data_IF_270000069716
#
_entry.id   IF_270000069716
#
_cell.length_a   1.000
_cell.length_b   1.000
_cell.length_c   1.000
_cell.angle_alpha   90.00
_cell.angle_beta   90.00
_cell.angle_gamma   90.00
#
_symmetry.space_group_name_H-M   'P 1'
#
loop_
_entity.id
_entity.type
_entity.pdbx_description
1 polymer ?
#
# COMPACT_ATOMS: atom_id res chain seq x y z
N UNK A 1 -24.53 15.87 7.92
CA UNK A 1 -24.43 16.47 6.98
C UNK A 1 -22.53 16.51 6.31
N UNK A 2 -21.59 16.66 6.97
CA UNK A 2 -19.90 16.43 7.01
C UNK A 2 -19.96 15.35 6.79
N UNK A 3 -20.43 13.77 6.57
CA UNK A 3 -20.20 12.66 6.62
C UNK A 3 -19.80 12.52 5.38
N UNK A 4 -18.72 11.48 5.03
CA UNK A 4 -18.51 10.75 3.60
C UNK A 4 -18.45 9.31 3.90
N UNK A 5 -18.89 8.47 3.23
CA UNK A 5 -18.87 7.28 3.03
C UNK A 5 -17.11 6.89 2.43
N UNK A 6 -16.44 5.71 3.73
CA UNK A 6 -14.58 5.80 3.59
C UNK A 6 -15.21 4.05 2.90
N UNK A 7 -15.77 3.57 2.85
CA UNK A 7 -15.64 2.06 2.95
C UNK A 7 -15.07 1.24 1.60
N UNK A 8 -14.90 2.30 0.46
CA UNK A 8 -13.80 1.82 -0.42
C UNK A 8 -12.25 1.55 0.22
N UNK A 9 -11.85 2.29 1.17
CA UNK A 9 -10.61 1.98 2.00
C UNK A 9 -10.70 0.74 2.53
N UNK A 10 -11.38 0.81 3.15
CA UNK A 10 -11.62 -0.53 4.03
C UNK A 10 -11.67 -1.73 2.98
N UNK A 11 -12.40 -2.22 2.33
CA UNK A 11 -11.98 -2.96 0.85
C UNK A 11 -10.85 -3.25 0.57
N UNK A 12 -9.77 -2.25 0.10
CA UNK A 12 -8.78 -1.70 -0.26
C UNK A 12 -7.92 -2.64 0.81
N UNK A 13 -8.26 -2.19 2.12
CA UNK A 13 -7.41 -3.08 2.86
C UNK A 13 -7.40 -4.67 3.19
N UNK A 14 -8.86 -4.99 3.50
CA UNK A 14 -8.93 -6.02 3.38
C UNK A 14 -8.35 -6.92 2.22
N UNK A 15 -8.15 -6.30 1.20
CA UNK A 15 -7.46 -7.20 -0.59
C UNK A 15 -6.47 -7.24 -0.04
N UNK A 16 -5.26 -7.05 0.85
CA UNK A 16 -4.34 -7.00 1.11
C UNK A 16 -3.17 -6.33 2.20
N UNK A 17 -3.68 -5.63 2.55
CA UNK A 17 -3.57 -5.05 3.98
C UNK A 17 -3.36 -6.03 5.61
N UNK A 18 -2.63 -6.59 5.14
CA UNK A 18 -2.32 -7.91 6.13
C UNK A 18 -1.24 -8.54 5.65
N UNK A 19 -0.55 -9.42 7.08
CA UNK A 19 0.57 -10.32 6.84
C UNK A 19 -0.38 -11.60 7.32
N UNK A 20 -0.19 -12.79 6.70
CA UNK A 20 -0.57 -14.69 7.00
C UNK A 20 0.54 -15.24 8.00
N UNK A 21 -0.39 -15.37 8.73
CA UNK A 21 0.75 -15.79 10.27
C UNK A 21 0.03 -16.98 10.65
N UNK A 22 0.73 -18.67 10.62
CA UNK A 22 -0.05 -20.04 10.72
C UNK A 22 0.05 -19.29 12.45
N UNK A 23 -0.90 -19.79 13.11
CA UNK A 23 -0.66 -19.77 14.24
C UNK A 23 -0.14 -20.95 15.04
N UNK A 24 1.03 -21.11 15.66
CA UNK A 24 1.93 -21.95 15.90
C UNK A 24 3.12 -22.09 14.97
N UNK A 25 4.44 -22.08 16.13
CA UNK A 25 5.67 -22.26 15.27
C UNK A 25 6.49 -20.29 14.77
N UNK A 26 5.67 -19.52 15.58
CA UNK A 26 6.08 -18.18 15.38
C UNK A 26 7.50 -18.46 15.64
N UNK A 27 8.79 -17.83 14.84
CA UNK A 27 10.51 -17.63 15.64
C UNK A 27 10.32 -16.64 16.95
N UNK A 28 11.03 -16.61 17.76
CA UNK A 28 11.55 -15.47 18.62
C UNK A 28 11.69 -14.40 17.52
N UNK A 29 10.93 -13.02 18.24
CA UNK A 29 10.61 -12.01 17.79
C UNK A 29 12.48 -11.22 17.89
N UNK A 30 13.55 -11.43 18.49
CA UNK A 30 14.69 -11.39 17.64
C UNK A 30 15.63 -12.45 16.62
N UNK A 31 14.57 -13.25 15.95
CA UNK A 31 15.48 -14.09 15.16
C UNK A 31 15.55 -13.43 13.97
N UNK A 32 14.10 -12.51 13.57
CA UNK A 32 14.03 -12.18 12.05
C UNK A 32 14.60 -10.43 12.31
N UNK A 33 15.68 -9.95 12.17
CA UNK A 33 16.39 -8.46 12.36
C UNK A 33 15.86 -7.62 11.53
N UNK A 34 15.28 -6.87 11.93
CA UNK A 34 15.26 -5.79 10.67
C UNK A 34 15.72 -4.37 10.88
N UNK A 35 16.46 -4.35 9.62
CA UNK A 35 17.49 -3.00 9.79
C UNK A 35 16.57 -1.62 10.23
N UNK A 36 16.94 -0.62 10.61
CA UNK A 36 16.81 0.08 11.26
C UNK A 36 15.95 1.30 10.12
N UNK A 37 16.95 1.62 9.00
CA UNK A 37 15.87 1.64 7.74
C UNK A 37 14.98 1.10 7.49
N UNK A 38 14.89 -0.21 7.08
CA UNK A 38 13.62 -0.53 6.85
C UNK A 38 12.82 -0.78 7.56
N UNK A 39 12.67 -0.19 9.20
CA UNK A 39 11.90 0.01 10.61
C UNK A 39 11.19 1.27 9.99
N UNK A 40 12.12 2.29 9.55
CA UNK A 40 11.58 3.78 9.62
C UNK A 40 10.94 3.77 8.32
N UNK A 41 11.30 3.50 7.20
CA UNK A 41 10.38 3.29 5.97
C UNK A 41 9.32 2.65 6.40
N UNK A 42 9.34 1.42 6.85
CA UNK A 42 7.90 1.06 7.09
C UNK A 42 6.95 1.87 8.15
N UNK A 43 7.34 2.44 9.56
CA UNK A 43 6.56 2.85 10.02
C UNK A 43 6.30 4.61 9.09
N UNK A 44 7.17 4.95 8.34
CA UNK A 44 6.82 6.46 7.88
C UNK A 44 5.71 5.81 7.31
N UNK A 45 5.56 4.93 5.93
CA UNK A 45 4.72 4.51 5.32
C UNK A 45 2.92 3.75 6.14
N UNK A 46 3.71 3.51 7.32
CA UNK A 46 2.29 3.27 8.32
C UNK A 46 1.57 4.68 8.95
N UNK A 47 1.83 5.28 8.79
CA UNK A 47 1.55 6.79 9.35
C UNK A 47 0.58 7.10 8.69
N UNK A 48 0.23 6.20 7.63
CA UNK A 48 -1.36 6.74 6.88
C UNK A 48 -2.74 6.45 7.57
N UNK A 49 -3.55 7.35 8.10
CA UNK A 49 -4.55 7.21 9.21
C UNK A 49 -5.79 7.30 8.39
N UNK A 50 -5.86 6.72 6.98
CA UNK A 50 -7.13 6.81 6.12
C UNK A 50 -7.90 7.88 5.82
N UNK A 51 -7.17 8.82 5.97
CA UNK A 51 -8.21 10.32 5.80
C UNK A 51 -8.96 10.78 4.77
N UNK A 52 -8.50 10.00 4.00
CA UNK A 52 -9.03 10.13 1.89
C UNK A 52 -8.91 11.73 1.78
N UNK A 53 -7.99 12.73 2.43
CA UNK A 53 -7.09 13.48 1.79
C UNK A 53 -6.70 14.12 0.55
N UNK A 54 -5.46 12.66 0.79
CA UNK A 54 -5.34 12.62 -1.07
C UNK A 54 -6.17 12.32 -2.17
N UNK A 55 -7.14 11.20 -1.77
CA UNK A 55 -8.46 11.26 -2.83
C UNK A 55 -8.73 12.66 -3.44
N UNK A 56 -8.87 12.99 -2.71
CA UNK A 56 -9.79 14.64 -2.01
C UNK A 56 -9.20 15.52 -3.17
N UNK A 57 -8.07 15.54 -2.74
CA UNK A 57 -7.04 16.93 -3.55
C UNK A 57 -6.90 16.40 -4.76
N UNK A 58 -6.86 15.08 -5.19
CA UNK A 58 -6.50 14.47 -6.44
C UNK A 58 -7.17 14.68 -7.78
N UNK A 59 -6.86 15.32 -8.81
CA UNK A 59 -8.08 16.14 -10.24
C UNK A 59 -8.28 14.42 -11.09
N UNK A 60 -7.87 13.28 -10.25
CA UNK A 60 -8.05 11.81 -11.02
C UNK A 60 -9.33 11.06 -9.80
N UNK A 61 -9.28 11.88 -8.72
CA UNK A 61 -9.40 10.81 -7.63
C UNK A 61 -9.08 9.93 -6.97
N UNK A 62 -7.96 9.55 -7.40
CA UNK A 62 -6.68 8.63 -7.43
C UNK A 62 -6.53 8.16 -5.74
N UNK A 63 -6.99 6.88 -5.59
CA UNK A 63 -6.02 6.40 -4.05
C UNK A 63 -5.11 5.95 -4.04
N UNK A 64 -3.80 6.29 -5.08
CA UNK A 64 -2.66 5.66 -5.45
C UNK A 64 -1.68 5.75 -4.26
N UNK A 65 -1.61 7.33 -3.24
CA UNK A 65 -0.62 7.59 -2.03
C UNK A 65 -1.19 6.71 -1.01
N UNK A 66 -2.64 6.20 -1.22
CA UNK A 66 -3.10 5.19 0.44
C UNK A 66 -2.37 4.14 -0.18
N UNK A 67 -2.93 3.65 -1.27
CA UNK A 67 -2.13 2.38 -1.30
C UNK A 67 -0.98 2.03 -1.51
N UNK A 68 -0.24 2.44 -2.11
CA UNK A 68 1.43 2.45 -2.13
C UNK A 68 1.72 3.05 -0.69
N UNK A 69 1.17 3.21 -0.05
CA UNK A 69 1.79 3.62 1.96
C UNK A 69 1.16 2.18 2.42
N UNK A 70 -0.23 1.64 2.38
CA UNK A 70 -0.30 0.28 2.88
C UNK A 70 0.91 -0.60 2.43
N UNK A 71 0.60 -1.09 0.84
CA UNK A 71 1.86 -1.34 0.08
C UNK A 71 3.34 -1.65 0.96
N UNK A 72 3.59 -0.26 1.03
CA UNK A 72 5.19 -0.13 1.71
C UNK A 72 5.19 -0.35 2.58
N UNK A 73 4.44 -0.20 3.77
CA UNK A 73 3.73 -0.50 5.19
C UNK A 73 4.71 -2.17 5.58
N UNK A 74 3.64 -2.99 4.60
CA UNK A 74 3.95 -4.25 4.80
C UNK A 74 4.81 -5.13 3.78
N UNK A 75 5.25 -4.36 2.75
CA UNK A 75 5.99 -5.00 2.01
C UNK A 75 7.13 -4.53 1.73
N UNK A 76 8.01 -3.60 3.04
CA UNK A 76 9.29 -2.94 3.69
C UNK A 76 9.70 -4.07 4.88
N UNK A 77 8.93 -5.14 5.34
CA UNK A 77 9.14 -6.03 6.28
C UNK A 77 9.78 -7.10 5.96
N UNK A 78 10.38 -7.85 6.28
CA UNK A 78 10.61 -9.30 6.06
C UNK A 78 9.49 -10.57 6.43
N UNK A 79 8.43 -9.96 7.21
CA UNK A 79 7.07 -10.69 7.32
C UNK A 79 6.14 -10.71 6.38
N UNK A 80 6.62 -9.45 5.78
CA UNK A 80 5.26 -8.70 4.49
C UNK A 80 5.95 -9.06 3.02
N UNK A 81 7.24 -9.88 3.03
CA UNK A 81 7.82 -10.21 2.06
C UNK A 81 7.14 -11.18 0.66
N UNK A 82 6.90 -12.23 1.66
CA UNK A 82 6.15 -13.38 0.57
C UNK A 82 5.26 -13.46 0.24
N UNK A 83 4.03 -11.72 0.55
CA UNK A 83 2.48 -12.09 0.14
C UNK A 83 2.86 -10.65 -0.69
N UNK A 84 4.36 -9.99 -1.13
CA UNK A 84 4.23 -8.55 -1.85
C UNK A 84 3.61 -9.01 -3.47
N UNK A 85 4.03 -9.54 -4.40
CA UNK A 85 3.81 -9.77 -5.11
C UNK A 85 1.85 -9.79 -5.05
N UNK A 86 1.32 -10.60 -4.27
CA UNK A 86 -0.28 -10.86 -4.22
C UNK A 86 -0.46 -9.39 -4.14
N UNK A 87 -0.25 -8.97 -3.11
CA UNK A 87 -0.70 -7.93 -2.39
C UNK A 87 -0.84 -6.47 -3.32
N UNK A 88 0.68 -6.34 -3.82
CA UNK A 88 0.09 -5.47 -4.59
C UNK A 88 -0.76 -5.71 -5.72
N UNK A 89 -0.84 -6.72 -6.47
CA UNK A 89 -1.68 -6.80 -7.66
C UNK A 89 -3.35 -6.56 -6.61
N UNK A 90 -3.33 -7.71 -5.96
CA UNK A 90 -4.67 -7.16 -5.41
C UNK A 90 -5.50 -5.85 -4.74
N UNK A 91 -4.52 -5.53 -3.73
CA UNK A 91 -5.02 -3.48 -3.87
C UNK A 91 -5.05 -2.78 -4.60
N UNK A 92 -4.13 -3.34 -5.76
CA UNK A 92 -4.48 -2.36 -7.09
C UNK A 92 -5.68 -2.66 -7.86
N UNK A 93 -5.98 -4.20 -7.53
CA UNK A 93 -7.43 -4.15 -8.54
C UNK A 93 -8.31 -3.97 -7.35
N UNK A 94 -8.23 -4.01 -6.44
CA UNK A 94 -9.48 -3.48 -5.48
C UNK A 94 -9.40 -2.08 -5.63
N UNK A 95 -8.78 -1.23 -5.80
CA UNK A 95 -8.71 0.26 -5.81
C UNK A 95 -9.15 0.37 -6.89
N UNK A 96 -9.18 -0.24 -8.15
CA UNK A 96 -9.49 -0.03 -9.78
C UNK A 96 -11.03 -0.65 -9.74
N UNK A 97 -11.17 -1.69 -8.53
CA UNK A 97 -12.98 -2.10 -9.10
C UNK A 97 -13.99 -0.92 -7.73
N UNK A 98 -12.96 -0.27 -7.31
CA UNK A 98 -13.39 0.85 -6.04
C UNK A 98 -13.85 2.34 -7.03
N UNK A 99 -13.64 2.00 -8.49
CA UNK A 99 -13.68 3.50 -9.36
C UNK A 99 -12.91 4.20 -9.15
N UNK A 100 -11.49 4.50 -8.38
CA UNK A 100 -10.49 5.07 -8.11
C UNK A 100 -9.75 5.39 -9.46
N UNK A 101 -9.46 6.93 -9.81
CA UNK A 101 -8.61 7.15 -10.81
C UNK A 101 -7.29 6.94 -10.72
N UNK A 102 -6.47 7.04 -12.24
CA UNK A 102 -5.29 6.70 -12.55
C UNK A 102 -4.53 7.69 -11.59
N UNK A 103 -3.34 7.36 -11.31
CA UNK A 103 -1.99 8.29 -11.15
C UNK A 103 -1.41 8.83 -12.18
N UNK A 104 -1.58 10.45 -12.34
CA UNK A 104 -0.68 11.01 -13.42
C UNK A 104 0.29 11.73 -12.68
N UNK A 105 0.68 11.65 -11.16
CA UNK A 105 1.98 12.39 -10.90
C UNK A 105 1.93 14.10 -10.15
N UNK A 106 0.76 14.35 -10.09
CA UNK A 106 0.52 15.84 -10.05
C UNK A 106 1.08 15.86 -8.56
N UNK A 107 1.68 15.30 -7.68
CA UNK A 107 1.67 15.74 -6.22
C UNK A 107 1.06 16.61 -5.32
N UNK A 108 -0.44 16.55 -5.55
CA UNK A 108 -1.48 17.30 -4.84
C UNK A 108 -1.23 16.56 -3.86
N UNK A 109 -1.62 14.89 -3.75
CA UNK A 109 -1.37 14.66 -2.68
C UNK A 109 -0.79 14.64 -1.53
N UNK A 110 0.78 14.19 -1.63
CA UNK A 110 1.63 14.64 -1.09
C UNK A 110 1.39 15.76 -0.01
N UNK A 111 1.53 17.10 -0.79
CA UNK A 111 1.36 18.23 -0.32
C UNK A 111 -0.21 18.60 0.81
N UNK A 112 -1.22 17.69 0.18
CA UNK A 112 -2.37 17.89 1.75
C UNK A 112 -2.16 16.90 2.46
N UNK A 113 -0.90 15.86 2.70
CA UNK A 113 -1.55 14.75 3.54
C UNK A 113 -0.70 15.19 4.94
N UNK A 114 -1.60 15.00 6.03
CA UNK A 114 -1.24 15.44 7.20
C UNK A 114 -0.80 14.83 7.95
N UNK A 115 0.15 14.21 6.88
CA UNK A 115 1.14 13.10 7.87
C UNK A 115 2.37 12.53 7.05
N UNK A 116 2.29 13.64 6.13
CA UNK A 116 3.57 13.78 5.44
C UNK A 116 4.01 12.39 4.53
N UNK A 117 2.89 11.87 4.05
CA UNK A 117 3.44 10.66 3.00
C UNK A 117 3.74 10.71 1.75
N UNK A 118 5.38 10.16 1.50
CA UNK A 118 5.59 10.95 0.55
C UNK A 118 5.55 10.47 -0.81
N UNK A 119 5.39 10.61 -1.85
CA UNK A 119 5.46 10.25 -2.96
C UNK A 119 6.00 8.99 -3.68
N UNK A 120 7.64 8.97 -3.07
CA UNK A 120 7.86 7.67 -3.24
C UNK A 120 7.54 6.43 -3.08
N UNK A 121 6.41 6.24 -1.96
CA UNK A 121 5.58 5.10 -1.91
C UNK A 121 5.24 5.14 -3.32
N UNK A 122 4.53 5.65 -3.87
CA UNK A 122 3.52 5.66 -5.01
C UNK A 122 4.99 4.90 -6.43
N UNK A 123 6.01 5.66 -6.36
CA UNK A 123 7.18 5.21 -7.06
C UNK A 123 7.22 3.78 -7.06
N UNK A 124 7.65 3.07 -5.49
CA UNK A 124 7.86 1.99 -5.00
C UNK A 124 6.22 1.16 -5.61
N UNK A 125 5.18 1.42 -5.14
CA UNK A 125 4.43 0.49 -5.54
C UNK A 125 4.19 0.28 -7.14
N UNK A 126 4.72 1.39 -7.95
CA UNK A 126 4.48 1.17 -9.77
C UNK A 126 5.79 0.17 -9.99
N UNK A 127 6.60 0.09 -9.29
CA UNK A 127 7.82 -0.76 -9.71
C UNK A 127 7.38 -2.28 -9.08
N UNK A 128 6.74 -2.47 -7.88
CA UNK A 128 6.61 -3.64 -7.48
C UNK A 128 5.41 -4.21 -7.89
N UNK A 129 4.62 -3.21 -8.72
CA UNK A 129 2.92 -3.97 -9.61
C UNK A 129 3.57 -4.15 -10.37
N UNK A 130 4.86 -3.70 -11.73
CA UNK A 130 5.22 -3.89 -12.84
C UNK A 130 6.17 -5.18 -12.66
N UNK A 131 6.44 -5.59 -11.63
CA UNK A 131 7.26 -6.94 -11.37
C UNK A 131 6.57 -7.75 -11.01
N UNK A 132 5.75 -7.43 -10.27
CA UNK A 132 4.36 -8.46 -10.33
C UNK A 132 3.65 -9.11 -11.38
N UNK A 133 3.05 -7.89 -12.27
CA UNK A 133 2.55 -8.36 -13.56
C UNK A 133 3.16 -9.11 -14.38
N UNK A 134 4.37 -8.65 -14.45
CA UNK A 134 5.38 -10.06 -14.94
C UNK A 134 5.43 -11.33 -15.18
N UNK A 135 5.93 -11.08 -13.41
CA UNK A 135 5.90 -12.54 -12.77
C UNK A 135 4.77 -13.14 -12.66
N UNK A 136 3.05 -12.60 -12.77
CA UNK A 136 2.35 -13.29 -12.56
C UNK A 136 2.14 -14.09 -14.15
N UNK A 137 2.03 -12.74 -15.23
CA UNK A 137 1.99 -13.34 -16.85
C UNK A 137 3.32 -14.51 -16.76
N UNK A 138 4.38 -14.59 -16.21
CA UNK A 138 5.53 -15.34 -16.53
C UNK A 138 4.66 -17.04 -15.94
N UNK A 139 4.07 -17.17 -14.68
CA UNK A 139 3.68 -18.15 -13.98
C UNK A 139 2.42 -18.74 -14.15
N UNK A 140 1.65 -18.11 -15.57
CA UNK A 140 0.36 -19.11 -16.38
C UNK A 140 1.22 -19.63 -17.38
N UNK A 141 2.25 -19.84 -17.74
CA UNK A 141 2.70 -20.49 -18.93
C UNK A 141 3.50 -21.54 -18.23
#
# INVERSE_FOLDING_TARGET
DLIVNRQAFDKVIQSGGYVSASTGGNPDANAIPVSKENADTAMDAAACIGCGACVAACKNASAMLFVSAKVSHLGTLPQGQPEKDQRVLSMVQSMDEAGFGNCTVTGACEAVCPKEISLDFISRLNRDYAAAVVKSAWKGK
#
